data_IF_291733032711
#
_entry.id   IF_291733032711
#
_cell.length_a   1.000
_cell.length_b   1.000
_cell.length_c   1.000
_cell.angle_alpha   90.00
_cell.angle_beta   90.00
_cell.angle_gamma   90.00
#
_symmetry.space_group_name_H-M   'P 1'
#
loop_
_entity.id
_entity.type
_entity.pdbx_description
1 polymer ?
#
# COMPACT_ATOMS: atom_id res chain seq x y z
N UNK A 1 -4.24 -2.79 7.75
CA UNK A 1 -4.28 -3.02 6.31
C UNK A 1 -4.14 -4.67 5.80
N UNK A 2 -5.02 -5.03 4.81
CA UNK A 2 -3.81 -6.07 3.88
C UNK A 2 -3.64 -5.53 2.52
N UNK A 3 -2.90 -5.88 1.98
CA UNK A 3 -2.25 -5.02 0.52
C UNK A 3 -1.96 -6.33 0.29
N UNK A 4 -2.60 -6.58 -1.41
CA UNK A 4 -1.98 -7.62 -2.55
C UNK A 4 -0.98 -7.20 -3.17
N UNK A 5 -0.40 -8.23 -3.65
CA UNK A 5 0.68 -7.89 -4.45
C UNK A 5 0.28 -8.75 -5.85
N UNK A 6 -0.98 -8.66 -6.25
CA UNK A 6 -1.02 -8.90 -7.28
C UNK A 6 -0.70 -8.06 -8.43
N UNK A 7 0.63 -8.72 -9.09
CA UNK A 7 0.85 -8.38 -10.31
C UNK A 7 -0.37 -8.09 -11.63
N UNK A 8 -0.59 -6.81 -12.03
CA UNK A 8 -1.17 -6.90 -13.22
C UNK A 8 -1.57 -8.34 -14.16
N UNK A 9 -2.25 -8.92 -13.72
CA UNK A 9 -2.63 -10.13 -14.59
C UNK A 9 -3.01 -9.65 -15.60
N UNK A 10 -3.50 -9.27 -17.19
CA UNK A 10 -3.54 -8.11 -18.20
C UNK A 10 -4.63 -8.13 -18.43
N UNK A 11 -5.43 -7.82 -17.26
CA UNK A 11 -6.93 -7.38 -17.81
C UNK A 11 -6.69 -6.71 -19.33
N UNK A 12 -6.97 -7.26 -20.15
CA UNK A 12 -6.97 -6.42 -21.52
C UNK A 12 -8.73 -6.38 -21.95
N UNK A 13 -9.23 -5.34 -21.05
CA UNK A 13 -10.52 -4.93 -21.37
C UNK A 13 -9.96 -3.66 -22.20
N UNK A 14 -9.31 -3.62 -23.47
CA UNK A 14 -9.57 -2.71 -24.34
C UNK A 14 -11.26 -2.89 -24.54
N UNK A 15 -11.62 -1.08 -24.02
CA UNK A 15 -12.96 -0.66 -24.83
C UNK A 15 -12.88 1.02 -24.16
N UNK A 16 -12.91 1.79 -25.14
CA UNK A 16 -12.30 3.13 -24.80
C UNK A 16 -13.20 4.02 -23.95
N UNK A 17 -13.09 5.14 -23.06
CA UNK A 17 -13.65 6.08 -23.43
C UNK A 17 -12.86 7.34 -23.78
N UNK A 18 -12.85 8.00 -24.76
CA UNK A 18 -11.84 9.03 -25.74
C UNK A 18 -12.40 9.80 -24.71
N UNK A 19 -10.84 10.96 -24.66
CA UNK A 19 -10.63 11.83 -24.21
C UNK A 19 -10.20 13.10 -25.46
N UNK A 20 -10.63 13.89 -26.26
CA UNK A 20 -10.14 14.22 -27.33
C UNK A 20 -8.89 15.19 -27.51
N UNK A 21 -7.85 14.50 -28.16
CA UNK A 21 -6.75 15.59 -28.99
C UNK A 21 -5.78 15.81 -28.52
N UNK A 22 -4.32 14.97 -28.91
CA UNK A 22 -3.06 15.84 -29.73
C UNK A 22 -2.74 14.39 -29.85
N UNK A 23 -2.44 15.15 -31.53
CA UNK A 23 -1.79 13.95 -32.09
C UNK A 23 -0.31 14.41 -32.37
N UNK A 24 0.35 13.41 -32.57
CA UNK A 24 1.92 12.94 -32.88
C UNK A 24 2.15 11.42 -33.53
N UNK A 25 2.38 11.39 -34.85
CA UNK A 25 2.34 9.69 -35.02
C UNK A 25 3.39 9.47 -34.52
N UNK A 26 3.63 7.73 -34.74
CA UNK A 26 5.27 7.09 -35.00
C UNK A 26 5.57 6.25 -33.70
N UNK A 27 5.37 4.52 -33.88
CA UNK A 27 5.73 3.93 -35.04
C UNK A 27 7.13 3.09 -34.91
N UNK A 28 6.77 2.21 -33.35
CA UNK A 28 7.63 1.32 -33.30
C UNK A 28 7.14 0.26 -32.76
N UNK A 29 7.45 -1.15 -33.35
CA UNK A 29 7.03 -2.62 -32.79
C UNK A 29 8.34 -2.81 -31.68
N UNK A 30 7.78 -2.87 -30.40
CA UNK A 30 8.57 -2.88 -28.82
C UNK A 30 8.14 -4.96 -29.12
N UNK A 31 9.02 -5.29 -29.49
CA UNK A 31 9.24 -6.50 -28.84
C UNK A 31 8.65 -7.06 -27.17
N UNK A 32 7.97 -8.46 -26.91
CA UNK A 32 7.45 -8.55 -25.98
C UNK A 32 8.96 -8.94 -24.83
N UNK A 33 9.44 -7.85 -23.87
CA UNK A 33 10.12 -8.17 -22.87
C UNK A 33 9.23 -7.87 -21.62
N UNK A 34 9.47 -9.20 -21.20
CA UNK A 34 9.17 -9.59 -19.15
C UNK A 34 9.54 -8.35 -18.35
N UNK A 35 8.95 -7.45 -18.39
CA UNK A 35 9.28 -6.15 -17.80
C UNK A 35 8.74 -6.50 -16.64
N UNK A 36 9.66 -7.39 -15.54
CA UNK A 36 9.45 -7.72 -13.88
C UNK A 36 9.50 -6.38 -13.47
N UNK A 37 7.78 -5.43 -13.56
CA UNK A 37 7.22 -4.83 -13.00
C UNK A 37 7.42 -4.62 -11.50
N UNK A 38 8.48 -4.17 -10.65
CA UNK A 38 8.94 -3.94 -9.51
C UNK A 38 8.19 -3.68 -8.98
N UNK A 39 7.47 -4.78 -8.02
CA UNK A 39 6.19 -4.68 -6.43
C UNK A 39 6.84 -3.40 -5.35
N UNK A 40 6.33 -2.62 -5.18
CA UNK A 40 6.58 -1.36 -4.63
C UNK A 40 5.44 -1.39 -3.35
N UNK A 41 5.25 -1.24 -1.81
CA UNK A 41 4.24 -0.45 -1.30
C UNK A 41 3.60 0.44 -1.27
N UNK A 42 3.93 1.58 -2.23
CA UNK A 42 3.35 2.61 -2.56
C UNK A 42 2.65 2.40 -3.50
N UNK A 43 2.79 1.36 -4.92
CA UNK A 43 1.85 0.85 -6.03
C UNK A 43 0.77 0.50 -5.29
N UNK A 44 0.92 -0.73 -4.40
CA UNK A 44 0.38 -1.48 -3.69
C UNK A 44 -0.89 -0.36 -2.83
N UNK A 45 -0.32 0.41 -2.02
CA UNK A 45 -0.94 1.68 -1.74
C UNK A 45 -1.94 2.51 -2.38
N UNK A 46 -1.58 2.69 -3.43
CA UNK A 46 -2.11 3.54 -4.57
C UNK A 46 -3.52 2.80 -5.32
N UNK A 47 -2.78 1.40 -5.32
CA UNK A 47 -4.32 0.28 -5.96
C UNK A 47 -5.37 0.81 -4.73
N UNK A 48 -5.00 0.16 -3.75
CA UNK A 48 -5.64 -0.02 -2.61
C UNK A 48 -6.69 0.99 -2.61
N UNK A 49 -6.52 2.02 -2.78
CA UNK A 49 -7.18 3.72 -2.77
C UNK A 49 -7.59 4.03 -4.20
N UNK A 50 -7.74 3.34 -5.16
CA UNK A 50 -7.85 3.50 -6.96
C UNK A 50 -9.54 2.55 -6.52
N UNK A 51 -10.19 3.88 -7.56
CA UNK A 51 -11.89 3.65 -7.67
C UNK A 51 -11.46 2.78 -8.84
N UNK A 52 -12.11 1.37 -8.74
CA UNK A 52 -12.93 0.54 -9.69
C UNK A 52 -14.24 0.69 -9.73
N UNK A 53 -14.47 0.24 -10.87
CA UNK A 53 -15.62 -0.22 -11.59
C UNK A 53 -15.98 -1.43 -10.77
N UNK A 54 -17.22 -1.32 -10.56
CA UNK A 54 -17.99 -2.42 -9.94
C UNK A 54 -18.48 -3.18 -11.72
N UNK A 55 -19.01 -4.59 -11.09
CA UNK A 55 -19.43 -5.63 -12.15
C UNK A 55 -20.74 -5.19 -12.81
N UNK A 56 -21.03 -5.36 -14.05
CA UNK A 56 -22.33 -5.41 -14.46
C UNK A 56 -23.81 -5.62 -13.45
N UNK A 57 -23.12 -6.61 -12.97
CA UNK A 57 -24.50 -6.81 -11.51
C UNK A 57 -24.56 -6.41 -10.60
N UNK A 58 -23.13 -5.81 -10.71
CA UNK A 58 -23.28 -4.71 -9.28
C UNK A 58 -24.02 -3.21 -9.19
N UNK A 59 -24.66 -2.91 -10.18
CA UNK A 59 -25.25 -1.86 -11.10
C UNK A 59 -25.58 -1.57 -9.60
N UNK A 60 -25.46 -0.24 -9.50
CA UNK A 60 -26.36 1.12 -8.27
C UNK A 60 -27.38 1.50 -8.95
N UNK A 61 -28.89 1.63 -8.26
CA UNK A 61 -29.72 2.59 -8.11
C UNK A 61 -29.51 4.15 -8.25
N UNK A 62 -29.88 4.77 -9.12
CA UNK A 62 -29.06 5.89 -9.41
C UNK A 62 -30.71 7.23 -9.17
N UNK A 63 -30.95 7.76 -8.10
CA UNK A 63 -32.43 8.38 -7.62
C UNK A 63 -32.90 9.09 -8.71
N UNK A 64 -31.48 9.52 -9.63
CA UNK A 64 -31.79 10.70 -10.09
C UNK A 64 -31.64 10.68 -11.70
N UNK A 65 -31.61 9.77 -12.03
CA UNK A 65 -31.72 8.81 -13.13
C UNK A 65 -33.01 7.58 -13.24
N UNK A 66 -33.41 7.89 -12.08
CA UNK A 66 -34.47 6.34 -11.97
C UNK A 66 -33.66 5.14 -12.78
N UNK A 67 -33.11 4.84 -13.00
CA UNK A 67 -32.23 3.18 -13.88
C UNK A 67 -31.15 3.10 -13.02
N UNK A 68 -30.61 1.66 -13.09
CA UNK A 68 -29.40 1.14 -12.74
C UNK A 68 -28.00 1.58 -13.07
N UNK A 69 -27.12 2.00 -12.23
CA UNK A 69 -26.45 2.83 -13.46
C UNK A 69 -24.40 2.09 -12.68
N UNK A 70 -24.18 2.05 -13.96
CA UNK A 70 -22.72 1.43 -13.43
C UNK A 70 -21.78 2.86 -12.23
N UNK A 71 -21.56 1.96 -11.57
CA UNK A 71 -20.37 3.09 -10.47
C UNK A 71 -19.16 2.31 -10.05
N UNK A 72 -18.43 3.46 -9.28
CA UNK A 72 -17.66 3.35 -9.05
C UNK A 72 -17.45 3.25 -7.53
N UNK A 73 -16.80 2.25 -6.89
CA UNK A 73 -16.34 2.40 -5.56
C UNK A 73 -14.64 2.73 -5.18
N UNK A 74 -14.50 3.19 -4.13
CA UNK A 74 -13.11 4.10 -4.02
C UNK A 74 -13.12 3.83 -2.41
N UNK A 75 -11.86 2.87 -2.06
CA UNK A 75 -11.66 3.21 -0.65
C UNK A 75 -10.73 4.07 -0.28
N UNK A 76 -10.55 5.03 1.06
CA UNK A 76 -9.77 5.70 1.27
C UNK A 76 -9.30 5.56 3.00
N UNK A 77 -8.43 6.02 3.15
CA UNK A 77 -8.25 6.38 4.77
C UNK A 77 -8.58 7.63 5.35
N UNK A 78 -9.71 7.35 6.24
CA UNK A 78 -10.56 8.42 6.73
C UNK A 78 -9.47 8.87 7.96
N UNK A 79 -8.72 8.56 8.94
CA UNK A 79 -7.89 8.96 10.19
C UNK A 79 -6.47 7.98 9.82
N UNK A 80 -5.66 8.04 10.43
CA UNK A 80 -4.23 7.58 10.37
C UNK A 80 -4.02 6.49 11.70
N UNK A 81 -3.47 5.84 12.32
CA UNK A 81 -3.45 5.61 13.53
C UNK A 81 -1.79 5.97 14.01
N UNK A 82 -1.46 5.76 15.38
CA UNK A 82 -0.48 6.17 15.45
C UNK A 82 0.83 4.74 15.05
N UNK A 83 -0.05 3.70 14.90
CA UNK A 83 1.08 2.72 14.53
C UNK A 83 0.47 2.20 13.26
N UNK A 84 1.16 2.00 12.06
CA UNK A 84 0.45 1.24 11.02
C UNK A 84 0.64 -0.34 10.76
N UNK A 85 0.19 -1.30 10.82
CA UNK A 85 0.30 -2.08 10.36
C UNK A 85 -0.09 -2.75 8.95
N UNK A 86 1.08 -2.90 7.97
CA UNK A 86 0.25 -3.34 6.66
C UNK A 86 0.87 -4.95 6.17
N UNK A 87 -0.41 -5.80 6.46
CA UNK A 87 0.02 -7.24 5.71
C UNK A 87 0.01 -7.22 4.26
N UNK A 88 1.23 -7.94 4.03
CA UNK A 88 0.70 -8.48 2.67
C UNK A 88 0.93 -9.55 2.28
N UNK A 89 -0.09 -9.36 1.50
CA UNK A 89 -1.01 -10.69 1.28
C UNK A 89 -0.04 -11.84 0.09
N UNK A 90 0.62 -12.83 0.50
CA UNK A 90 1.39 -13.02 -0.23
C UNK A 90 0.74 -15.00 -0.36
N UNK A 91 -0.43 -15.17 -1.02
CA UNK A 91 -1.21 -16.27 -1.13
C UNK A 91 -2.26 -15.91 -2.47
N UNK A 92 -1.95 -16.54 -2.97
CA UNK A 92 -2.99 -16.98 -4.14
C UNK A 92 -3.91 -18.08 -4.12
N UNK A 93 -5.21 -17.94 -4.44
CA UNK A 93 -6.02 -19.58 -4.52
C UNK A 93 -6.50 -19.65 -6.04
N UNK A 94 -6.24 -20.55 -6.45
CA UNK A 94 -6.94 -21.14 -8.32
C UNK A 94 -8.03 -21.83 -8.24
N UNK A 95 -9.00 -21.43 -8.14
CA UNK A 95 -10.43 -21.99 -8.07
C UNK A 95 -10.04 -23.39 -9.50
N UNK A 96 -9.59 -22.75 -10.29
CA UNK A 96 -9.56 -23.62 -11.68
C UNK A 96 -8.39 -24.64 -11.55
N UNK A 97 -7.30 -24.45 -10.73
CA UNK A 97 -6.40 -25.23 -10.46
C UNK A 97 -6.80 -26.40 -9.72
N UNK A 98 -7.89 -26.21 -8.18
CA UNK A 98 -7.87 -26.39 -6.71
C UNK A 98 -6.63 -26.05 -6.15
N UNK A 99 -5.84 -25.31 -6.36
CA UNK A 99 -4.23 -24.86 -5.53
C UNK A 99 -4.70 -23.64 -4.83
N UNK A 100 -4.03 -23.41 -3.51
CA UNK A 100 -3.19 -22.14 -3.50
C UNK A 100 -1.88 -22.43 -3.27
N UNK A 101 -1.04 -21.24 -3.63
CA UNK A 101 0.55 -21.14 -3.66
C UNK A 101 0.72 -19.26 -3.04
N UNK A 102 2.19 -19.89 -2.43
CA UNK A 102 2.75 -18.41 -2.01
C UNK A 102 3.07 -17.68 -3.22
N UNK A 103 3.10 -16.29 -2.66
CA UNK A 103 3.54 -15.27 -3.73
C UNK A 103 4.62 -14.92 -3.20
N UNK A 104 5.90 -15.36 -3.65
CA UNK A 104 7.06 -14.97 -3.43
C UNK A 104 7.88 -13.60 -4.04
N UNK A 105 6.89 -12.89 -4.68
CA UNK A 105 7.87 -12.05 -5.52
C UNK A 105 8.17 -10.92 -4.26
N UNK A 106 9.37 -10.46 -4.91
CA UNK A 106 9.83 -8.96 -4.11
C UNK A 106 9.11 -8.00 -3.61
N UNK A 107 9.13 -7.52 -2.47
CA UNK A 107 7.99 -5.96 -2.59
C UNK A 107 9.45 -5.17 -1.88
N UNK A 108 9.30 -3.97 -2.98
CA UNK A 108 10.17 -3.11 -1.97
C UNK A 108 9.35 -2.56 -1.63
N UNK A 109 10.06 -1.79 -0.06
CA UNK A 109 9.44 -0.86 1.08
C UNK A 109 10.08 0.03 1.42
N UNK A 110 9.83 1.40 1.79
CA UNK A 110 10.30 2.23 1.76
C UNK A 110 10.65 2.57 3.44
N UNK A 111 11.76 2.88 4.03
CA UNK A 111 12.02 3.25 5.12
C UNK A 111 11.31 4.72 5.81
N UNK A 112 11.22 5.49 5.09
CA UNK A 112 9.91 6.82 5.33
C UNK A 112 8.63 6.55 4.32
N UNK A 113 7.46 6.90 4.80
CA UNK A 113 6.43 6.41 4.53
C UNK A 113 5.69 7.71 4.78
N UNK A 114 4.95 8.34 3.28
CA UNK A 114 4.23 9.16 3.51
C UNK A 114 2.38 9.10 2.83
N UNK A 115 1.80 8.70 4.17
CA UNK A 115 0.59 8.53 3.96
C UNK A 115 -0.75 9.41 3.33
N UNK A 116 -0.25 10.75 3.49
CA UNK A 116 -1.18 11.34 2.75
C UNK A 116 -1.75 11.35 1.46
N UNK A 117 -1.06 10.83 0.33
CA UNK A 117 -1.91 10.81 -0.63
C UNK A 117 -3.05 9.43 -0.83
N UNK A 118 -2.77 8.95 0.57
CA UNK A 118 -3.87 8.03 0.84
C UNK A 118 -5.08 8.24 1.32
N UNK A 119 -5.23 9.88 2.25
CA UNK A 119 -6.54 10.02 2.48
C UNK A 119 -7.25 11.00 2.16
N UNK A 120 -8.61 10.58 2.68
CA UNK A 120 -10.04 10.50 2.35
C UNK A 120 -10.19 12.46 1.85
N UNK A 121 -9.36 13.28 2.92
CA UNK A 121 -8.94 14.33 2.53
C UNK A 121 -8.55 14.95 1.59
N UNK A 122 -7.19 14.09 1.10
CA UNK A 122 -5.91 14.49 -0.20
C UNK A 122 -6.93 13.93 -1.30
N UNK A 123 -8.04 13.19 -1.15
CA UNK A 123 -8.51 12.01 -2.62
C UNK A 123 -9.86 12.67 -2.57
N UNK A 124 -10.37 13.51 -1.91
CA UNK A 124 -11.40 14.47 -2.01
C UNK A 124 -11.20 15.74 -3.14
N UNK A 125 -10.19 16.63 -1.99
CA UNK A 125 -9.36 17.38 -2.75
C UNK A 125 -8.89 17.37 -4.05
N UNK A 126 -8.36 16.54 -4.49
CA UNK A 126 -7.65 16.56 -5.80
C UNK A 126 -8.60 16.25 -6.77
N UNK A 127 -9.92 15.54 -6.63
CA UNK A 127 -10.83 15.96 -7.28
C UNK A 127 -12.13 16.24 -7.91
N UNK A 128 -11.98 17.29 -6.12
CA UNK A 128 -13.52 18.30 -6.21
C UNK A 128 -13.03 19.83 -6.30
N UNK A 129 -11.44 19.24 -5.97
CA UNK A 129 -11.29 21.34 -5.65
C UNK A 129 -11.39 20.93 -4.06
N UNK A 130 -11.76 22.82 -3.35
CA UNK A 130 -11.93 23.01 -2.19
C UNK A 130 -13.09 23.39 -1.88
N UNK A 131 -14.04 22.40 -2.91
CA UNK A 131 -15.67 23.02 -3.05
C UNK A 131 -16.97 22.62 -1.77
N UNK A 132 -16.10 21.20 -1.61
CA UNK A 132 -17.08 20.44 -1.05
C UNK A 132 -16.91 20.19 0.47
N UNK A 133 -15.48 20.37 0.94
CA UNK A 133 -15.58 19.83 2.25
C UNK A 133 -14.85 21.95 2.15
N UNK A 134 -15.45 22.71 3.44
CA UNK A 134 -14.15 24.00 3.88
C UNK A 134 -13.25 23.07 4.23
N UNK A 135 -11.64 23.67 4.44
CA UNK A 135 -10.60 22.84 5.38
C UNK A 135 -11.23 22.84 6.65
N UNK A 136 -10.62 21.77 7.02
CA UNK A 136 -11.09 21.25 8.48
C UNK A 136 -10.73 21.93 9.59
N UNK A 137 -9.86 23.29 9.30
CA UNK A 137 -9.60 23.87 10.07
C UNK A 137 -10.43 24.64 11.02
N UNK A 138 -11.61 24.22 10.65
CA UNK A 138 -13.06 24.69 11.64
C UNK A 138 -13.10 23.92 12.60
N UNK A 139 -12.38 22.80 12.50
CA UNK A 139 -13.33 21.75 13.73
C UNK A 139 -12.19 21.76 15.27
N UNK A 140 -12.49 22.41 15.98
CA UNK A 140 -11.60 22.43 17.23
C UNK A 140 -11.23 21.12 17.53
N UNK A 141 -11.57 19.60 17.73
CA UNK A 141 -11.13 18.63 17.60
C UNK A 141 -10.19 17.90 16.47
N UNK A 142 -10.35 18.62 15.68
CA UNK A 142 -9.25 18.13 14.03
C UNK A 142 -7.85 18.85 14.67
N UNK A 143 -7.36 18.57 15.53
CA UNK A 143 -6.11 18.72 15.98
C UNK A 143 -5.14 18.00 15.02
N UNK A 144 -4.70 18.20 13.73
CA UNK A 144 -3.79 17.96 12.81
C UNK A 144 -2.44 17.99 12.67
N UNK A 145 -2.27 17.42 14.78
CA UNK A 145 -0.78 17.34 14.83
C UNK A 145 -0.18 16.20 14.66
N UNK A 146 -1.13 15.21 13.98
CA UNK A 146 -0.65 13.67 13.49
C UNK A 146 0.00 14.08 11.64
N UNK A 147 1.20 14.03 11.97
CA UNK A 147 2.07 13.63 10.70
C UNK A 147 1.58 12.63 9.83
N UNK A 148 1.27 12.60 8.83
CA UNK A 148 0.94 11.79 7.85
C UNK A 148 2.53 10.97 7.50
N UNK A 149 3.86 11.48 7.91
CA UNK A 149 5.01 10.60 7.67
C UNK A 149 5.37 9.85 8.92
N UNK A 150 5.63 8.63 8.25
CA UNK A 150 5.90 7.01 9.59
C UNK A 150 7.46 6.64 8.94
N UNK A 151 7.69 5.85 10.24
CA UNK A 151 8.87 5.76 9.63
C UNK A 151 8.78 3.84 10.04
N UNK A 152 9.56 3.38 9.47
CA UNK A 152 9.68 2.00 9.52
C UNK A 152 10.38 1.43 10.57
N UNK A 153 10.09 0.16 11.93
CA UNK A 153 10.55 -0.07 12.65
C UNK A 153 10.67 -1.24 12.93
N UNK A 154 9.46 -1.92 12.42
CA UNK A 154 9.91 -3.77 11.99
C UNK A 154 9.29 -4.22 10.61
N UNK A 155 9.81 -5.10 10.56
CA UNK A 155 9.35 -5.77 9.44
C UNK A 155 9.65 -7.41 9.45
N UNK A 156 8.80 -8.15 9.59
CA UNK A 156 7.98 -9.94 10.08
C UNK A 156 8.21 -10.34 8.17
N UNK A 157 9.59 -11.17 8.01
CA UNK A 157 9.22 -12.46 6.93
C UNK A 157 8.81 -13.89 7.52
N UNK A 158 8.60 -13.93 6.41
CA UNK A 158 7.98 -15.67 6.15
C UNK A 158 8.60 -16.26 5.64
N UNK A 159 9.64 -17.42 5.67
CA UNK A 159 9.92 -18.73 4.56
C UNK A 159 9.30 -19.83 4.81
N UNK A 160 9.46 -20.37 3.91
CA UNK A 160 8.42 -21.84 3.63
C UNK A 160 7.31 -21.95 2.58
N UNK A 161 6.31 -22.92 3.03
CA UNK A 161 5.14 -23.26 2.13
C UNK A 161 3.81 -22.07 2.66
N UNK A 162 2.83 -22.32 2.21
CA UNK A 162 1.53 -21.70 3.07
C UNK A 162 1.40 -22.45 4.27
N UNK A 163 1.08 -23.88 4.50
CA UNK A 163 0.75 -25.10 5.63
C UNK A 163 2.22 -24.57 6.32
N UNK A 164 3.57 -24.52 5.78
CA UNK A 164 4.47 -24.64 7.03
C UNK A 164 5.66 -23.49 6.72
N UNK A 165 6.36 -22.88 7.59
CA UNK A 165 7.24 -22.02 7.78
C UNK A 165 8.51 -21.43 8.57
N UNK A 166 8.63 -20.32 8.77
CA UNK A 166 9.45 -19.68 9.75
C UNK A 166 9.39 -18.69 9.91
N UNK A 167 9.33 -18.00 10.75
CA UNK A 167 9.08 -16.62 10.88
C UNK A 167 10.38 -15.95 11.41
N UNK A 168 10.99 -14.32 11.28
CA UNK A 168 11.87 -14.01 11.77
C UNK A 168 11.52 -12.33 11.79
N UNK A 169 11.96 -11.98 12.54
CA UNK A 169 11.08 -10.19 12.26
C UNK A 169 12.96 -9.52 12.65
N UNK A 170 13.03 -8.50 11.96
CA UNK A 170 13.63 -7.18 11.71
C UNK A 170 13.19 -6.29 12.72
N UNK A 171 14.30 -5.70 13.53
CA UNK A 171 13.53 -4.81 14.19
C UNK A 171 14.95 -3.39 14.06
N UNK A 172 14.06 -2.33 14.04
CA UNK A 172 14.95 -1.13 14.03
C UNK A 172 14.78 -0.42 15.21
N UNK A 173 15.79 -0.25 16.29
CA UNK A 173 16.35 0.22 17.89
C UNK A 173 17.27 1.09 17.55
N UNK A 174 17.12 2.43 18.06
CA UNK A 174 17.73 3.13 18.20
C UNK A 174 18.84 3.64 16.62
N UNK A 175 18.34 3.79 15.40
CA UNK A 175 19.26 3.66 13.91
C UNK A 175 19.67 2.38 14.11
N UNK A 176 19.79 1.44 14.76
CA UNK A 176 20.34 -0.04 14.27
C UNK A 176 19.00 -1.12 14.04
N UNK A 177 19.30 -1.69 13.09
CA UNK A 177 18.63 -2.69 12.56
C UNK A 177 19.20 -4.34 12.92
N UNK A 178 18.13 -5.42 13.56
CA UNK A 178 18.31 -6.30 14.25
C UNK A 178 17.75 -7.27 14.10
N UNK A 179 18.30 -8.54 13.30
CA UNK A 179 17.31 -9.55 12.97
C UNK A 179 17.06 -10.57 14.27
N UNK A 180 16.04 -10.70 14.79
CA UNK A 180 15.70 -11.65 15.73
C UNK A 180 14.91 -12.94 15.36
N UNK A 181 16.05 -14.49 15.24
CA UNK A 181 15.61 -15.12 15.02
C UNK A 181 15.61 -16.61 15.59
N UNK A 182 14.24 -16.70 16.23
CA UNK A 182 13.75 -17.44 17.86
C UNK A 182 15.04 -17.05 19.08
N UNK A 183 15.85 -17.57 19.61
CA UNK A 183 16.80 -17.04 20.73
C UNK A 183 17.99 -16.31 19.66
N UNK A 184 18.29 -15.88 18.99
CA UNK A 184 19.24 -15.65 18.55
C UNK A 184 19.05 -14.30 17.77
N UNK A 185 19.35 -13.31 18.17
CA UNK A 185 19.34 -11.72 17.78
C UNK A 185 20.88 -11.20 17.50
N UNK A 186 20.75 -10.57 15.73
CA UNK A 186 21.87 -10.65 15.41
C UNK A 186 22.03 -8.84 15.01
N UNK A 187 23.24 -8.22 15.00
CA UNK A 187 22.79 -6.49 14.39
C UNK A 187 22.60 -7.13 12.66
N UNK A 188 21.99 -6.44 11.82
CA UNK A 188 22.09 -6.29 10.92
C UNK A 188 22.41 -4.79 9.93
N UNK A 189 23.23 -5.00 8.63
CA UNK A 189 22.83 -3.92 7.91
C UNK A 189 21.32 -3.52 7.19
N UNK A 190 20.91 -2.54 6.85
CA UNK A 190 19.71 -1.82 6.48
C UNK A 190 19.89 -2.60 4.99
N UNK A 191 20.38 -2.82 4.25
CA UNK A 191 20.30 -3.29 2.82
C UNK A 191 19.78 -4.96 2.86
N UNK A 192 20.30 -5.41 3.71
CA UNK A 192 19.61 -6.71 4.31
C UNK A 192 17.80 -6.73 4.13
N UNK A 193 17.78 -5.69 5.40
CA UNK A 193 16.56 -5.72 6.23
C UNK A 193 15.85 -5.41 4.36
N UNK A 194 16.20 -3.91 3.51
CA UNK A 194 15.54 -3.98 2.61
C UNK A 194 15.08 -4.94 1.38
N UNK A 195 16.33 -5.96 1.02
CA UNK A 195 16.15 -7.23 0.22
C UNK A 195 15.14 -8.31 1.10
N UNK A 196 14.86 -8.28 1.86
CA UNK A 196 13.75 -9.34 2.59
C UNK A 196 12.65 -9.60 2.27
N UNK A 197 11.98 -10.33 2.17
CA UNK A 197 10.48 -10.75 2.01
C UNK A 197 9.51 -10.15 3.05
N UNK A 198 9.38 -9.28 2.95
CA UNK A 198 8.61 -8.75 3.91
C UNK A 198 6.66 -9.46 3.87
N UNK A 199 6.62 -9.68 4.87
CA UNK A 199 5.13 -10.85 5.26
C UNK A 199 4.32 -9.71 5.73
N UNK A 200 4.87 -8.72 6.81
CA UNK A 200 4.27 -8.04 8.06
C UNK A 200 5.35 -6.55 7.81
N UNK A 201 4.68 -5.22 7.53
CA UNK A 201 5.14 -4.13 8.13
C UNK A 201 4.72 -2.92 9.22
N UNK A 202 5.67 -2.88 9.89
CA UNK A 202 5.02 -1.88 11.09
C UNK A 202 5.64 -0.65 10.67
N UNK A 203 4.69 0.17 10.64
CA UNK A 203 5.37 1.68 10.28
C UNK A 203 5.02 2.89 11.77
N UNK A 204 5.69 3.56 12.14
CA UNK A 204 5.35 4.30 13.76
C UNK A 204 5.45 5.57 12.94
N UNK A 205 4.39 6.32 13.20
CA UNK A 205 4.36 7.92 13.03
C UNK A 205 5.80 8.45 13.40
N UNK A 206 6.66 9.25 12.39
CA UNK A 206 7.90 9.68 12.59
C UNK A 206 8.08 10.87 13.59
N UNK A 207 6.91 11.70 14.55
CA UNK A 207 6.72 12.32 15.55
C UNK A 207 7.14 11.64 16.73
N UNK A 208 6.53 10.34 16.41
CA UNK A 208 6.48 9.44 18.09
C UNK A 208 7.28 8.81 17.97
N UNK A 209 8.80 8.31 16.46
CA UNK A 209 9.59 7.57 16.33
C UNK A 209 10.99 9.05 17.11
N UNK A 210 11.12 9.76 16.52
CA UNK A 210 12.19 10.75 17.07
C UNK A 210 11.86 10.81 18.72
N UNK A 211 10.46 11.01 19.83
CA UNK A 211 10.66 11.26 20.65
C UNK A 211 11.09 9.71 21.38
N UNK A 212 10.93 8.48 21.04
CA UNK A 212 11.25 7.48 21.35
C UNK A 212 12.98 7.09 21.18
N UNK A 213 13.62 7.51 20.03
CA UNK A 213 14.95 7.38 20.14
C UNK A 213 15.92 8.60 21.10
N UNK A 214 14.86 9.57 21.31
CA UNK A 214 15.80 10.54 21.85
C UNK A 214 15.87 10.69 23.99
N UNK A 215 14.96 9.28 24.11
CA UNK A 215 15.04 8.61 25.11
C UNK A 215 15.82 7.98 25.37
N UNK A 216 16.39 6.80 24.29
CA UNK A 216 17.07 5.95 24.42
C UNK A 216 19.00 6.82 24.80
N UNK A 217 18.92 7.70 24.36
CA UNK A 217 20.22 8.26 24.39
C UNK A 217 20.54 9.00 25.51
N UNK A 218 19.51 9.08 26.47
CA UNK A 218 20.06 9.93 27.63
C UNK A 218 20.43 9.32 28.81
N UNK A 219 20.72 7.93 28.84
CA UNK A 219 21.19 6.86 30.07
C UNK A 219 22.77 7.00 29.82
#
# INVERSE_FOLDING_TARGET
>A
MDISLDLDAGYNSSLGIANPKLHVRNGERSSGGMNSKVSTLMRCLERFTRAERLDADQKFFCERCKERQESLKQMSIRRLPLVSCFHIKRFEHSSVKKMSRKVDHCLQFPFSLDMAPYLSSSILRSRFGNRIFPSEASDPDSVSEFSSEFEIFAVITHSGKLEAGHYVTYLRLNNHWYKCDDAWVTRVEERTVRSSQAYMLFYVQKTLYYKACERGTAV
#
